data_IF_179037241551
#
_entry.id   IF_179037241551
#
_cell.length_a   1.000
_cell.length_b   1.000
_cell.length_c   1.000
_cell.angle_alpha   90.00
_cell.angle_beta   90.00
_cell.angle_gamma   90.00
#
_symmetry.space_group_name_H-M   'P 1'
#
loop_
_entity.id
_entity.type
_entity.pdbx_description
1 polymer ?
#
# COMPACT_ATOMS: atom_id res chain seq x y z
N UNK A 1 -12.76 -29.31 -2.97
CA UNK A 1 -11.72 -29.24 -3.41
C UNK A 1 -10.73 -29.25 -2.74
N UNK A 2 -9.32 -30.06 -2.91
CA UNK A 2 -8.00 -30.26 -2.49
C UNK A 2 -7.51 -29.45 -2.83
N UNK A 3 -6.75 -28.39 -1.63
CA UNK A 3 -5.91 -27.53 -1.93
C UNK A 3 -4.55 -28.69 -2.63
N UNK A 4 -4.10 -27.58 -3.77
CA UNK A 4 -3.02 -28.45 -4.43
C UNK A 4 -1.61 -27.40 -4.11
N UNK A 5 -1.78 -27.07 -2.91
CA UNK A 5 -1.08 -25.91 -2.52
C UNK A 5 0.05 -26.91 -1.58
N UNK A 6 1.32 -27.55 -1.82
CA UNK A 6 2.00 -28.19 -1.08
C UNK A 6 2.36 -27.34 0.14
N UNK A 7 2.59 -28.00 1.13
CA UNK A 7 3.47 -27.43 2.33
C UNK A 7 4.61 -26.38 2.35
N UNK A 8 4.53 -25.30 2.36
CA UNK A 8 5.51 -24.53 1.96
C UNK A 8 6.60 -24.74 3.11
N UNK A 9 7.57 -25.32 2.89
CA UNK A 9 8.65 -25.93 3.74
C UNK A 9 9.30 -24.70 4.30
N UNK A 10 10.12 -25.17 5.41
CA UNK A 10 10.29 -24.28 6.46
C UNK A 10 11.19 -23.41 5.99
N UNK A 11 11.34 -22.16 6.01
CA UNK A 11 12.41 -21.52 4.82
C UNK A 11 13.66 -21.49 5.59
N UNK A 12 15.03 -21.98 4.35
CA UNK A 12 16.31 -22.26 5.01
C UNK A 12 16.66 -21.40 5.70
N UNK A 13 17.25 -21.49 7.02
CA UNK A 13 17.69 -20.48 8.19
C UNK A 13 18.63 -19.60 7.78
N UNK A 14 19.21 -19.49 5.92
CA UNK A 14 20.26 -18.66 5.73
C UNK A 14 19.48 -17.54 5.21
N UNK A 15 17.77 -17.80 4.81
CA UNK A 15 17.54 -16.57 4.30
C UNK A 15 16.34 -15.98 5.31
N UNK A 16 16.48 -16.18 6.36
CA UNK A 16 15.52 -15.81 7.70
C UNK A 16 16.36 -14.89 8.76
N UNK A 17 15.77 -13.61 8.53
CA UNK A 17 16.41 -12.39 9.38
C UNK A 17 15.29 -12.05 10.66
N UNK A 18 15.58 -13.35 11.99
CA UNK A 18 14.94 -12.75 13.15
C UNK A 18 14.87 -11.13 13.48
N UNK A 19 15.78 -10.75 13.42
CA UNK A 19 15.76 -9.58 14.35
C UNK A 19 15.60 -8.22 13.45
N UNK A 20 14.75 -8.18 12.29
CA UNK A 20 14.63 -7.02 11.41
C UNK A 20 13.69 -6.02 11.67
N UNK A 21 14.46 -4.95 12.11
CA UNK A 21 13.83 -3.71 11.80
C UNK A 21 13.59 -3.06 10.77
N UNK A 22 12.33 -2.57 10.25
CA UNK A 22 12.22 -2.06 8.96
C UNK A 22 12.73 -0.52 8.91
N UNK A 23 13.42 0.07 7.97
CA UNK A 23 13.78 1.51 8.05
C UNK A 23 12.87 2.45 8.26
N UNK A 24 11.67 2.29 8.00
CA UNK A 24 10.54 3.37 8.28
C UNK A 24 10.51 3.88 9.66
N UNK A 25 10.61 2.80 10.28
CA UNK A 25 10.47 2.42 11.92
C UNK A 25 11.72 3.52 12.50
N UNK A 26 12.73 3.31 11.57
CA UNK A 26 13.95 4.59 12.10
C UNK A 26 13.62 5.57 11.95
N UNK A 27 12.90 6.09 11.11
CA UNK A 27 12.76 7.14 10.08
C UNK A 27 11.59 7.96 11.11
N UNK A 28 10.35 7.11 11.13
CA UNK A 28 9.50 7.61 12.63
C UNK A 28 10.32 8.05 13.53
N UNK A 29 11.09 6.84 14.50
CA UNK A 29 11.52 7.51 15.72
C UNK A 29 12.73 8.88 15.39
N UNK A 30 13.37 8.74 14.69
CA UNK A 30 14.17 10.29 14.26
C UNK A 30 13.40 11.42 14.21
N UNK A 31 11.57 11.55 14.08
CA UNK A 31 10.70 12.60 13.68
C UNK A 31 10.93 12.95 12.41
N UNK A 32 12.11 12.51 11.25
CA UNK A 32 11.70 12.68 10.10
C UNK A 32 10.86 12.26 8.94
N UNK A 33 9.52 11.02 9.74
CA UNK A 33 8.28 10.89 8.74
C UNK A 33 7.86 12.07 8.96
N UNK A 34 7.54 13.05 9.85
CA UNK A 34 6.54 13.56 9.73
C UNK A 34 6.82 14.85 8.73
N UNK A 35 8.03 15.40 8.56
CA UNK A 35 8.42 16.21 7.57
C UNK A 35 8.17 15.18 6.13
N UNK A 36 8.27 14.16 5.93
CA UNK A 36 7.80 13.45 4.93
C UNK A 36 6.56 13.69 4.48
N UNK A 37 5.71 13.30 5.38
CA UNK A 37 3.89 13.64 5.44
C UNK A 37 4.11 14.84 4.82
N UNK A 38 4.01 16.02 5.36
CA UNK A 38 3.94 17.04 5.17
C UNK A 38 4.55 17.89 3.79
N UNK A 39 5.31 17.11 3.37
CA UNK A 39 5.96 17.18 1.77
C UNK A 39 4.89 16.66 1.46
N UNK A 40 4.95 14.94 1.46
CA UNK A 40 3.66 14.61 0.15
C UNK A 40 2.42 15.05 0.35
N UNK A 41 1.83 15.71 1.33
CA UNK A 41 0.81 16.05 1.30
C UNK A 41 0.54 17.32 0.34
N UNK A 42 1.62 18.50 0.76
CA UNK A 42 1.77 19.42 -0.23
C UNK A 42 1.92 19.20 -1.60
N UNK A 43 2.57 18.25 -2.28
CA UNK A 43 2.41 17.48 -3.63
C UNK A 43 1.25 17.29 -4.09
N UNK A 44 -0.08 17.31 -3.13
CA UNK A 44 -1.33 17.22 -3.68
C UNK A 44 -2.20 19.00 -4.01
N UNK A 45 -1.27 19.92 -3.12
CA UNK A 45 -1.85 21.23 -3.36
C UNK A 45 -2.00 21.89 -5.31
N UNK A 46 -0.89 21.19 -5.86
CA UNK A 46 -0.70 21.08 -7.29
C UNK A 46 -0.25 19.91 -7.56
N UNK A 47 -0.81 18.82 -7.22
CA UNK A 47 -0.75 17.66 -8.04
C UNK A 47 0.29 16.83 -9.01
N UNK A 48 1.87 16.70 -7.91
CA UNK A 48 3.15 15.98 -9.07
C UNK A 48 3.64 15.05 -8.81
N UNK A 49 2.36 13.91 -7.77
CA UNK A 49 2.82 12.67 -7.17
C UNK A 49 3.24 12.09 -8.18
N UNK A 50 2.72 11.50 -9.38
CA UNK A 50 3.38 10.45 -10.55
C UNK A 50 3.61 12.14 -11.85
N UNK A 51 4.10 11.01 -12.80
CA UNK A 51 4.35 11.25 -14.11
C UNK A 51 3.69 12.26 -15.21
N UNK A 52 2.36 11.83 -14.52
CA UNK A 52 1.10 12.48 -15.50
C UNK A 52 1.26 13.95 -15.05
N UNK A 53 1.40 14.18 -13.60
CA UNK A 53 1.36 15.85 -13.43
C UNK A 53 0.51 16.80 -14.20
N UNK A 54 -0.46 16.35 -13.02
CA UNK A 54 -1.75 16.70 -13.51
C UNK A 54 -1.92 18.75 -12.99
N UNK A 55 -1.11 19.03 -12.05
CA UNK A 55 -1.38 20.02 -11.26
C UNK A 55 -2.68 20.63 -10.93
N UNK A 56 -3.26 19.90 -10.36
CA UNK A 56 -4.84 20.07 -9.90
C UNK A 56 -4.75 19.90 -8.35
N UNK A 57 -5.49 20.46 -7.60
CA UNK A 57 -5.46 20.50 -6.29
C UNK A 57 -6.42 19.51 -5.40
N UNK A 58 -5.61 18.37 -5.26
CA UNK A 58 -5.93 17.04 -4.40
C UNK A 58 -6.78 17.49 -3.15
N UNK A 59 -5.94 18.15 -2.47
CA UNK A 59 -6.39 18.43 -1.34
C UNK A 59 -7.98 19.31 -1.10
N UNK A 60 -8.52 19.36 -2.36
CA UNK A 60 -9.86 20.03 -2.38
C UNK A 60 -10.51 19.22 -3.38
N UNK A 61 -10.35 18.19 -3.25
CA UNK A 61 -10.62 16.67 -4.25
C UNK A 61 -11.03 17.26 -5.12
N UNK A 62 -10.28 17.75 -6.22
CA UNK A 62 -9.90 17.79 -7.37
C UNK A 62 -9.45 16.63 -7.96
N UNK A 63 -10.49 15.98 -9.17
CA UNK A 63 -9.92 14.84 -9.86
C UNK A 63 -9.57 15.10 -11.35
N UNK A 64 -8.42 13.91 -11.90
CA UNK A 64 -8.09 14.40 -13.14
C UNK A 64 -7.78 12.92 -13.94
N UNK A 65 -6.76 12.91 -14.43
CA UNK A 65 -6.28 11.30 -14.96
C UNK A 65 -6.79 9.79 -14.20
N UNK A 66 -6.21 10.10 -12.88
CA UNK A 66 -6.40 9.02 -11.67
C UNK A 66 -7.23 8.47 -11.57
N UNK A 67 -8.01 10.04 -11.20
CA UNK A 67 -9.79 9.92 -10.74
C UNK A 67 -9.55 9.88 -9.33
N UNK A 68 -8.57 10.33 -8.83
CA UNK A 68 -8.64 10.22 -6.83
C UNK A 68 -8.44 11.37 -6.91
N UNK A 69 -8.79 11.90 -5.13
CA UNK A 69 -9.17 12.90 -5.08
C UNK A 69 -8.00 12.87 -3.47
N UNK A 70 -8.31 13.56 -2.79
CA UNK A 70 -7.73 13.62 -1.35
C UNK A 70 -7.70 12.50 -0.66
N UNK A 71 -8.57 10.96 -0.94
CA UNK A 71 -8.46 9.74 -0.53
C UNK A 71 -8.09 8.95 -1.25
N UNK A 72 -7.55 7.90 -0.53
CA UNK A 72 -6.79 7.19 -1.47
C UNK A 72 -7.99 6.08 -2.06
N UNK A 73 -8.50 5.46 -2.92
CA UNK A 73 -9.80 4.16 -3.37
C UNK A 73 -9.06 3.32 -3.04
N UNK A 74 -9.79 2.30 -1.61
CA UNK A 74 -8.89 0.85 -1.87
C UNK A 74 -9.66 -0.44 -2.13
N UNK A 75 -9.88 -1.17 -3.38
CA UNK A 75 -10.73 -2.05 -3.51
C UNK A 75 -10.47 -3.32 -3.10
N UNK A 76 -9.44 -3.72 -2.41
CA UNK A 76 -9.43 -5.02 -1.40
C UNK A 76 -8.10 -5.31 -0.67
N UNK A 77 -8.27 -5.94 0.26
CA UNK A 77 -6.83 -6.08 1.10
C UNK A 77 -7.26 -7.41 1.92
N UNK A 78 -6.29 -8.29 1.47
CA UNK A 78 -6.01 -9.49 2.06
C UNK A 78 -4.81 -10.43 1.90
N UNK A 79 -4.20 -11.77 2.66
CA UNK A 79 -3.05 -12.56 2.62
C UNK A 79 -3.25 -12.60 1.46
N UNK A 80 -2.48 -12.55 0.48
CA UNK A 80 -2.15 -13.02 -1.05
C UNK A 80 -1.16 -14.24 -1.26
N UNK A 81 -1.51 -15.49 -1.66
CA UNK A 81 -0.67 -16.81 -2.00
C UNK A 81 -0.18 -16.50 -3.43
N UNK A 82 -0.55 -16.04 -4.46
CA UNK A 82 -0.34 -16.17 -5.77
C UNK A 82 1.63 -15.59 -5.52
N UNK A 83 2.05 -15.36 -5.08
CA UNK A 83 3.56 -14.84 -4.92
C UNK A 83 4.42 -15.87 -5.09
N UNK A 84 5.61 -15.74 -5.00
CA UNK A 84 6.93 -16.84 -5.00
C UNK A 84 7.01 -17.23 -3.22
N UNK A 85 6.88 -18.36 -3.06
CA UNK A 85 7.54 -18.88 -1.67
C UNK A 85 8.40 -17.90 -0.68
N UNK A 86 9.47 -17.46 -1.10
CA UNK A 86 10.10 -16.28 -0.51
C UNK A 86 9.26 -15.26 -0.24
N UNK A 87 8.11 -14.69 -1.13
CA UNK A 87 7.74 -13.55 -0.90
C UNK A 87 6.99 -13.84 0.16
N UNK A 88 5.48 -14.87 -0.12
CA UNK A 88 4.38 -14.98 0.41
C UNK A 88 4.88 -15.55 1.82
N UNK A 89 5.54 -16.09 2.09
CA UNK A 89 5.63 -16.97 3.58
C UNK A 89 4.63 -17.93 3.33
N UNK A 90 4.80 -18.22 5.11
CA UNK A 90 3.66 -19.26 5.37
C UNK A 90 2.13 -18.54 5.41
N UNK A 91 2.10 -17.24 5.65
CA UNK A 91 0.48 -16.58 6.04
C UNK A 91 0.27 -15.77 5.03
N UNK A 92 0.71 -15.71 3.87
CA UNK A 92 0.99 -14.85 2.38
C UNK A 92 1.03 -13.37 2.65
N UNK A 93 1.62 -13.03 1.17
CA UNK A 93 2.02 -10.95 1.40
C UNK A 93 0.58 -10.65 1.46
N UNK A 94 0.53 -9.38 2.84
CA UNK A 94 -0.21 -8.77 2.95
C UNK A 94 -0.61 -7.77 1.58
N UNK A 95 -1.19 -8.10 1.21
CA UNK A 95 -1.84 -7.26 -0.28
C UNK A 95 -2.55 -6.21 0.12
N UNK A 96 -2.38 -4.97 -0.48
CA UNK A 96 -3.54 -3.80 -0.44
C UNK A 96 -3.52 -3.13 -1.95
N UNK A 97 -4.71 -3.38 -2.78
CA UNK A 97 -5.10 -3.28 -4.06
C UNK A 97 -5.34 -1.59 -4.05
N UNK A 98 -5.10 -0.80 -4.30
CA UNK A 98 -5.46 0.53 -5.08
C UNK A 98 -6.16 0.54 -5.83
N UNK A 99 -7.68 1.57 -6.21
CA UNK A 99 -8.38 1.39 -7.65
C UNK A 99 -7.36 2.83 -8.04
N UNK A 100 -8.08 2.88 -9.32
CA UNK A 100 -8.25 4.47 -10.22
C UNK A 100 -6.68 4.32 -10.25
N UNK A 101 -6.28 3.39 -10.81
CA UNK A 101 -4.58 3.57 -11.36
C UNK A 101 -4.37 4.51 -12.62
N UNK A 102 -3.01 5.52 -12.21
CA UNK A 102 -2.63 6.78 -13.45
C UNK A 102 -1.91 6.12 -14.74
N UNK A 103 -1.81 4.55 -14.59
CA UNK A 103 -1.28 4.42 -15.52
C UNK A 103 -2.29 3.76 -16.62
N UNK A 104 -3.55 3.44 -16.29
CA UNK A 104 -4.35 3.08 -17.21
C UNK A 104 -3.95 2.30 -18.74
N UNK A 105 -3.11 1.23 -18.37
CA UNK A 105 -2.79 0.15 -19.54
C UNK A 105 -3.80 -0.23 -20.02
N UNK A 106 -3.87 -1.05 -21.54
CA UNK A 106 -4.67 -1.17 -22.40
C UNK A 106 -4.82 -3.00 -22.42
N UNK A 107 -3.74 -3.38 -21.64
CA UNK A 107 -3.72 -4.82 -21.49
C UNK A 107 -3.63 -4.96 -19.97
N UNK A 108 -4.08 -4.39 -18.82
CA UNK A 108 -4.31 -4.47 -17.48
C UNK A 108 -5.19 -5.30 -16.89
N UNK A 109 -4.29 -6.56 -16.01
CA UNK A 109 -4.98 -7.86 -15.92
C UNK A 109 -5.87 -7.46 -14.60
N UNK A 110 -5.57 -6.16 -14.36
CA UNK A 110 -6.48 -5.93 -12.62
C UNK A 110 -7.55 -4.64 -13.86
N UNK A 111 -8.24 -4.33 -15.07
CA UNK A 111 -8.82 -3.61 -15.13
C UNK A 111 -9.64 -3.29 -14.62
N UNK A 112 -10.41 -4.30 -14.03
CA UNK A 112 -11.45 -3.88 -13.27
C UNK A 112 -11.80 -2.81 -11.85
N UNK A 113 -10.17 -2.77 -11.34
CA UNK A 113 -9.55 -1.96 -10.15
C UNK A 113 -9.05 -1.06 -10.56
N UNK A 114 -8.19 -0.97 -11.33
CA UNK A 114 -7.59 0.27 -12.54
C UNK A 114 -8.23 0.86 -13.20
N UNK A 115 -9.47 0.73 -13.53
CA UNK A 115 -10.22 1.54 -14.58
C UNK A 115 -11.26 1.73 -14.10
N UNK A 116 -12.41 0.63 -13.27
CA UNK A 116 -13.82 0.38 -13.29
C UNK A 116 -13.46 1.64 -11.78
N UNK A 117 -14.60 2.24 -11.18
CA UNK A 117 -14.87 2.87 -10.06
C UNK A 117 -15.01 1.91 -8.74
N UNK A 118 -14.13 0.57 -8.55
CA UNK A 118 -14.31 -0.48 -7.93
C UNK A 118 -13.28 0.00 -6.70
N UNK A 119 -13.87 -0.27 -5.50
CA UNK A 119 -13.72 -0.11 -4.23
C UNK A 119 -13.96 1.33 -3.57
N UNK A 120 -13.84 1.75 -2.41
CA UNK A 120 -14.23 3.06 -1.53
C UNK A 120 -13.15 3.64 -1.00
N UNK A 121 -13.20 4.95 -0.97
CA UNK A 121 -12.43 6.27 -0.29
C UNK A 121 -11.78 5.77 1.07
N UNK A 122 -10.91 5.50 1.04
CA UNK A 122 -10.20 5.27 2.25
C UNK A 122 -9.96 6.92 3.16
N UNK A 123 -9.74 6.95 4.53
CA UNK A 123 -8.52 8.14 4.87
C UNK A 123 -7.71 7.21 5.49
N UNK A 124 -6.34 7.66 5.73
CA UNK A 124 -5.22 6.99 6.27
C UNK A 124 -4.91 6.60 7.18
N UNK A 125 -6.23 6.75 8.47
CA UNK A 125 -6.07 6.05 9.25
C UNK A 125 -6.82 4.26 9.26
N UNK A 126 -7.70 4.45 8.12
CA UNK A 126 -8.38 3.11 7.45
C UNK A 126 -7.49 2.44 7.02
N UNK A 127 -6.49 2.75 6.36
CA UNK A 127 -5.46 2.07 5.63
C UNK A 127 -4.28 1.72 6.52
N UNK A 128 -4.35 2.36 7.94
CA UNK A 128 -2.87 1.93 8.69
C UNK A 128 -4.31 1.05 9.27
N UNK A 129 -5.23 0.90 9.76
CA UNK A 129 -5.71 -0.35 10.32
C UNK A 129 -6.24 -1.66 9.35
N UNK A 130 -6.05 -1.32 7.92
CA UNK A 130 -5.93 -2.94 6.95
C UNK A 130 -4.51 -3.66 7.12
N UNK A 131 -3.60 -2.03 7.14
CA UNK A 131 -2.27 -2.77 7.40
C UNK A 131 -1.43 -3.61 8.13
N UNK A 132 -2.00 -2.95 9.75
CA UNK A 132 -2.24 -3.80 11.16
C UNK A 132 -2.88 -5.03 11.08
N UNK A 133 -4.66 -5.23 10.58
CA UNK A 133 -5.10 -6.37 10.47
C UNK A 133 -4.03 -7.66 9.62
N UNK A 134 -3.63 -6.97 8.58
CA UNK A 134 -2.71 -8.27 7.36
C UNK A 134 -1.63 -8.70 8.63
N UNK A 135 -0.45 -7.29 9.04
CA UNK A 135 0.07 -7.92 10.38
C UNK A 135 -0.01 -9.09 11.03
N UNK A 136 -1.57 -8.67 12.02
CA UNK A 136 -1.93 -9.64 12.92
C UNK A 136 -2.43 -10.74 12.37
N UNK A 137 -2.64 -11.11 11.19
CA UNK A 137 -3.07 -12.31 10.77
C UNK A 137 -1.51 -13.01 10.23
N UNK A 138 -0.77 -12.30 10.53
CA UNK A 138 0.29 -13.14 10.34
C UNK A 138 1.47 -12.90 9.29
N UNK A 139 0.67 -11.83 8.20
CA UNK A 139 1.60 -11.67 6.75
C UNK A 139 3.36 -10.93 7.56
N UNK A 140 3.68 -11.45 6.99
CA UNK A 140 5.46 -10.55 7.03
C UNK A 140 5.59 -9.41 6.33
N UNK A 141 4.84 -9.10 5.49
CA UNK A 141 5.35 -8.19 4.33
C UNK A 141 3.80 -7.23 4.57
N UNK A 142 3.89 -6.21 3.57
CA UNK A 142 2.70 -5.70 2.89
C UNK A 142 3.01 -5.17 2.15
N UNK A 143 2.22 -5.88 0.43
CA UNK A 143 2.87 -4.96 -0.55
C UNK A 143 1.07 -3.76 -1.13
N UNK A 144 1.76 -3.06 -1.41
CA UNK A 144 0.82 -1.75 -2.06
C UNK A 144 0.78 -2.05 -3.25
N UNK A 145 -0.17 -2.45 -3.97
CA UNK A 145 -0.63 -2.41 -5.62
C UNK A 145 -1.26 -1.44 -6.24
N UNK A 146 -0.23 -0.88 -7.64
CA UNK A 146 -0.53 0.55 -8.13
C UNK A 146 -0.50 1.54 -7.21
N UNK A 147 0.61 1.84 -6.33
CA UNK A 147 0.34 3.07 -4.84
C UNK A 147 0.89 4.50 -5.81
N UNK A 148 1.09 4.84 -7.03
CA UNK A 148 2.03 6.01 -7.19
C UNK A 148 1.38 7.21 -7.40
N UNK A 149 -0.03 6.72 -7.60
CA UNK A 149 -0.58 8.05 -7.16
C UNK A 149 -1.42 8.31 -6.04
N UNK A 150 -1.43 7.28 -4.99
CA UNK A 150 -1.60 7.67 -3.80
C UNK A 150 -0.33 7.38 -2.65
N UNK A 151 0.85 7.70 -3.46
CA UNK A 151 1.87 7.57 -1.93
C UNK A 151 1.91 8.78 -0.69
N UNK A 152 1.14 9.90 -1.31
CA UNK A 152 0.86 10.72 -0.58
C UNK A 152 0.06 10.04 0.85
N UNK A 153 -0.69 9.09 0.59
CA UNK A 153 -1.91 8.96 1.54
C UNK A 153 -1.42 7.55 2.40
N UNK A 154 -0.61 6.96 1.25
CA UNK A 154 0.38 5.75 2.05
C UNK A 154 1.32 6.17 3.00
N UNK A 155 2.01 7.38 3.22
CA UNK A 155 3.12 7.89 3.94
C UNK A 155 2.46 8.01 5.07
N UNK A 156 1.24 8.90 4.67
CA UNK A 156 0.79 9.36 5.80
C UNK A 156 0.26 7.97 6.76
N UNK A 157 -0.88 7.06 6.00
CA UNK A 157 -1.07 6.07 6.80
C UNK A 157 0.08 5.26 7.72
N UNK A 158 1.40 4.89 7.03
CA UNK A 158 2.05 4.25 7.74
C UNK A 158 2.85 5.62 9.17
N UNK A 159 2.48 6.89 8.91
CA UNK A 159 2.64 7.76 10.12
C UNK A 159 1.82 7.58 11.37
N UNK A 160 0.54 6.59 10.98
CA UNK A 160 -0.77 6.33 11.89
C UNK A 160 -0.21 5.01 12.32
N UNK A 161 0.36 4.30 11.56
CA UNK A 161 0.47 2.66 11.61
C UNK A 161 1.55 2.29 12.52
N UNK A 162 2.93 2.95 12.44
CA UNK A 162 4.04 2.54 13.13
C UNK A 162 3.63 2.97 14.59
N UNK A 163 3.49 3.80 14.87
CA UNK A 163 3.33 4.16 16.09
C UNK A 163 2.53 2.88 17.01
N UNK A 164 1.61 2.43 16.20
CA UNK A 164 0.60 1.16 16.71
C UNK A 164 1.00 0.24 16.92
N UNK A 165 2.31 -0.20 16.19
CA UNK A 165 2.86 -1.91 16.08
C UNK A 165 3.38 -1.85 14.83
N UNK A 166 2.91 -1.31 13.73
CA UNK A 166 3.39 -1.66 12.49
C UNK A 166 4.98 -2.07 12.35
N UNK A 167 5.67 -3.18 12.15
CA UNK A 167 6.42 -3.66 11.96
C UNK A 167 6.74 -4.53 10.17
#
# INVERSE_FOLDING_TARGET
>A
MRQIWGRVARPDPRFVIEDHEPMYVQTWRSGLLNGKVATALRELEECRVCPRNCRINRLKDERRVCNTGRQAVVSSAFPHFGEEDCLRGHNGSGTIFFGLCNLRCVFCQNWDISQQETGCELRPDKIADLALELQDRGCHNINFVTPEHVVPQVVEALAVAIPRGLR
#
